data_IF_726004408954
#
_entry.id   IF_726004408954
#
_cell.length_a   1.000
_cell.length_b   1.000
_cell.length_c   1.000
_cell.angle_alpha   90.00
_cell.angle_beta   90.00
_cell.angle_gamma   90.00
#
_symmetry.space_group_name_H-M   'P 1'
#
loop_
_entity.id
_entity.type
_entity.pdbx_description
1 polymer ?
#
# COMPACT_ATOMS: atom_id res chain seq x y z
N UNK A 1 -16.89 -22.45 -43.18
CA UNK A 1 -16.20 -21.47 -43.61
C UNK A 1 -16.87 -19.94 -43.88
N UNK A 2 -15.78 -19.12 -43.63
CA UNK A 2 -16.49 -17.77 -44.29
C UNK A 2 -16.38 -16.49 -43.02
N UNK A 3 -15.76 -15.53 -42.19
CA UNK A 3 -14.49 -15.00 -42.97
C UNK A 3 -13.91 -14.23 -41.94
N UNK A 4 -13.18 -13.75 -40.94
CA UNK A 4 -12.40 -12.91 -40.20
C UNK A 4 -12.00 -11.52 -41.03
N UNK A 5 -12.68 -10.07 -40.87
CA UNK A 5 -12.16 -9.02 -41.08
C UNK A 5 -10.92 -8.45 -40.58
N UNK A 6 -9.61 -8.84 -40.46
CA UNK A 6 -8.45 -7.40 -39.85
C UNK A 6 -8.50 -6.04 -40.26
N UNK A 7 -7.34 -5.56 -40.06
CA UNK A 7 -7.59 -4.03 -40.28
C UNK A 7 -8.31 -3.17 -39.59
N UNK A 8 -7.95 -1.68 -39.17
CA UNK A 8 -6.44 -1.30 -39.21
C UNK A 8 -5.09 -1.64 -37.89
N UNK A 9 -3.97 -1.90 -38.55
CA UNK A 9 -2.56 -1.52 -37.75
C UNK A 9 -2.14 -0.11 -37.97
N UNK A 10 -2.27 0.86 -36.90
CA UNK A 10 -1.34 2.08 -37.21
C UNK A 10 -0.60 2.45 -35.85
N UNK A 11 0.85 1.80 -35.62
CA UNK A 11 1.64 2.55 -35.18
C UNK A 11 2.14 4.01 -35.73
N UNK A 12 1.95 5.16 -34.79
CA UNK A 12 2.30 6.67 -35.19
C UNK A 12 3.39 6.80 -33.52
N UNK A 13 4.77 6.39 -33.31
CA UNK A 13 5.92 6.86 -32.57
C UNK A 13 5.78 7.91 -32.80
N UNK A 14 5.88 8.95 -31.80
CA UNK A 14 6.10 10.49 -32.15
C UNK A 14 7.04 10.43 -30.40
N UNK A 15 8.46 10.35 -29.96
CA UNK A 15 9.34 10.72 -29.26
C UNK A 15 9.31 12.16 -29.76
N UNK A 16 9.30 12.77 -27.99
CA UNK A 16 10.07 13.97 -27.89
C UNK A 16 11.30 14.23 -26.74
N UNK A 17 12.33 14.69 -27.21
CA UNK A 17 13.57 14.36 -25.81
C UNK A 17 13.50 16.10 -26.16
N UNK A 18 13.39 16.73 -25.12
CA UNK A 18 13.87 18.21 -24.22
C UNK A 18 14.19 17.71 -23.31
N UNK A 19 15.80 17.42 -22.76
CA UNK A 19 16.27 18.58 -22.47
C UNK A 19 16.82 18.85 -21.17
N UNK A 20 17.42 18.31 -19.98
CA UNK A 20 17.71 18.80 -19.04
C UNK A 20 17.43 21.03 -18.51
N UNK A 21 17.40 20.87 -16.93
CA UNK A 21 18.00 21.54 -16.04
C UNK A 21 18.62 21.05 -15.24
N UNK A 22 19.57 21.78 -15.16
CA UNK A 22 20.27 21.51 -13.34
C UNK A 22 20.07 22.29 -12.65
N UNK A 23 19.54 22.52 -11.41
CA UNK A 23 19.29 23.23 -10.18
C UNK A 23 20.24 22.95 -8.84
N UNK A 24 21.51 23.20 -8.73
CA UNK A 24 22.12 22.86 -7.83
C UNK A 24 21.53 23.66 -6.86
N UNK A 25 21.02 23.10 -5.00
CA UNK A 25 20.61 23.75 -4.39
C UNK A 25 21.58 23.33 -3.37
N UNK A 26 22.41 24.27 -2.77
CA UNK A 26 23.17 24.74 -2.34
C UNK A 26 23.19 24.32 -0.51
N UNK A 27 23.17 23.57 0.29
CA UNK A 27 23.37 22.99 1.83
C UNK A 27 24.73 23.47 2.51
N UNK A 28 24.66 24.13 2.82
CA UNK A 28 26.27 24.63 3.76
C UNK A 28 25.69 24.12 5.14
N UNK A 29 26.88 23.20 5.87
CA UNK A 29 27.44 23.46 7.05
C UNK A 29 26.40 24.08 8.26
N UNK A 30 26.42 22.58 9.04
CA UNK A 30 26.36 22.98 10.27
C UNK A 30 26.57 21.90 11.36
N UNK A 31 28.36 21.40 11.71
CA UNK A 31 28.36 20.61 12.69
C UNK A 31 28.19 21.15 14.20
N UNK A 32 27.62 19.61 14.75
CA UNK A 32 27.55 19.59 16.19
C UNK A 32 27.95 18.68 16.78
N UNK A 33 28.92 18.68 17.58
CA UNK A 33 29.80 17.65 18.07
C UNK A 33 29.46 17.29 19.30
N UNK A 34 29.00 15.97 20.36
CA UNK A 34 28.80 16.29 21.53
C UNK A 34 28.86 14.82 22.15
N UNK A 35 30.09 14.75 22.50
CA UNK A 35 30.78 13.80 23.04
C UNK A 35 30.32 13.50 24.38
N UNK A 36 30.21 11.63 24.56
CA UNK A 36 29.69 11.47 25.85
C UNK A 36 30.39 9.93 26.10
N UNK A 37 31.40 10.26 27.12
CA UNK A 37 32.00 8.87 27.70
C UNK A 37 31.59 8.76 29.38
N UNK A 38 31.46 7.27 29.59
CA UNK A 38 30.96 6.73 30.53
C UNK A 38 29.56 5.70 30.23
N UNK A 39 29.21 4.62 31.36
CA UNK A 39 30.61 4.01 32.76
C UNK A 39 30.55 2.09 32.02
N UNK A 40 31.32 1.53 32.29
CA UNK A 40 31.43 0.30 32.62
C UNK A 40 30.40 -0.21 34.09
N UNK A 41 29.63 -1.23 34.02
CA UNK A 41 29.18 -1.30 35.39
C UNK A 41 29.47 -2.73 35.19
N UNK A 42 30.37 -3.45 35.68
CA UNK A 42 30.35 -5.05 35.78
C UNK A 42 29.28 -5.54 37.43
N UNK A 43 29.74 -6.85 37.25
CA UNK A 43 29.69 -7.89 38.36
C UNK A 43 28.37 -7.99 38.84
N UNK A 44 27.53 -9.08 38.36
CA UNK A 44 26.87 -10.09 39.16
C UNK A 44 26.64 -10.17 40.96
N UNK A 45 25.84 -10.60 40.81
CA UNK A 45 24.45 -11.77 41.47
C UNK A 45 23.72 -11.64 42.61
N UNK A 46 23.04 -12.96 42.38
CA UNK A 46 22.31 -14.66 42.21
C UNK A 46 21.45 -14.96 42.55
N UNK A 47 20.99 -15.61 41.68
CA UNK A 47 19.77 -16.44 41.44
C UNK A 47 18.19 -16.01 42.57
N UNK A 48 17.16 -16.87 42.35
CA UNK A 48 16.72 -17.97 41.33
C UNK A 48 15.41 -18.19 40.96
N UNK A 49 15.30 -18.85 39.93
CA UNK A 49 14.23 -19.65 39.32
C UNK A 49 12.55 -18.87 39.60
N UNK A 50 12.13 -18.46 38.67
CA UNK A 50 10.28 -19.17 38.20
C UNK A 50 10.37 -19.85 36.62
N UNK A 51 10.46 -20.86 36.57
CA UNK A 51 9.89 -21.48 35.19
C UNK A 51 8.27 -21.24 34.97
N UNK A 52 7.77 -21.07 34.00
CA UNK A 52 6.57 -20.33 33.36
C UNK A 52 6.67 -19.95 31.74
N UNK A 53 5.97 -21.36 31.25
CA UNK A 53 5.94 -21.27 29.88
C UNK A 53 5.22 -20.04 29.38
N UNK A 54 5.89 -19.89 28.45
CA UNK A 54 6.21 -18.39 27.30
C UNK A 54 5.16 -17.97 27.15
N UNK A 55 5.14 -16.61 26.79
CA UNK A 55 4.65 -15.39 25.75
C UNK A 55 5.22 -14.88 24.77
N UNK A 56 4.84 -15.04 24.33
CA UNK A 56 5.18 -13.93 22.74
C UNK A 56 6.03 -12.37 22.87
N UNK A 57 7.20 -12.21 22.63
CA UNK A 57 7.57 -10.78 21.89
C UNK A 57 6.40 -10.05 21.13
N UNK A 58 5.73 -8.81 22.04
CA UNK A 58 4.81 -8.15 21.44
C UNK A 58 5.32 -7.27 19.73
N UNK A 59 4.88 -7.26 18.98
CA UNK A 59 5.38 -6.84 18.25
C UNK A 59 3.88 -5.85 18.00
N UNK A 60 4.35 -4.08 18.00
CA UNK A 60 3.41 -3.56 18.33
C UNK A 60 2.24 -3.67 17.99
N UNK A 61 1.08 -3.79 18.26
CA UNK A 61 -0.69 -4.25 18.30
C UNK A 61 -0.91 -2.61 17.09
N UNK A 62 -1.32 -2.91 16.22
CA UNK A 62 -1.53 -1.65 15.18
C UNK A 62 -3.34 -1.58 16.00
N UNK A 63 -3.48 -0.81 16.73
CA UNK A 63 -4.79 -0.46 17.42
C UNK A 63 -6.00 -0.54 16.30
N UNK A 64 -6.55 -1.38 16.03
CA UNK A 64 -7.50 -1.20 15.25
C UNK A 64 -8.49 -0.48 15.67
N UNK A 65 -9.44 0.53 15.45
CA UNK A 65 -10.02 1.44 15.57
C UNK A 65 -11.24 0.61 16.24
N UNK A 66 -12.46 0.73 16.88
CA UNK A 66 -13.36 0.13 16.83
C UNK A 66 -14.48 0.56 15.73
N UNK A 67 -15.08 -0.39 14.77
CA UNK A 67 -15.65 0.14 13.66
C UNK A 67 -16.25 -1.58 12.83
N UNK A 68 -17.08 -1.22 12.46
CA UNK A 68 -17.92 -2.40 11.58
C UNK A 68 -17.18 -2.65 10.29
N UNK A 69 -16.97 -3.65 10.07
CA UNK A 69 -16.75 -4.90 8.54
C UNK A 69 -17.79 -4.13 7.33
N UNK A 70 -17.87 -3.77 6.59
CA UNK A 70 -18.80 -3.99 5.59
C UNK A 70 -18.85 -3.70 4.26
N UNK A 71 -17.15 -4.29 3.83
CA UNK A 71 -16.78 -5.22 2.83
C UNK A 71 -15.58 -5.64 3.07
N UNK A 72 -15.08 -7.08 2.37
CA UNK A 72 -14.15 -7.45 2.68
C UNK A 72 -13.62 -7.88 0.65
N UNK A 73 -12.26 -8.46 0.92
CA UNK A 73 -11.75 -8.98 -0.68
C UNK A 73 -10.42 -9.53 -0.35
N UNK A 74 -10.06 -10.67 -1.41
CA UNK A 74 -8.45 -11.09 -1.06
C UNK A 74 -8.03 -10.21 -2.62
N UNK A 75 -6.70 -9.85 -2.19
CA UNK A 75 -6.06 -9.69 -3.70
C UNK A 75 -5.58 -10.57 -5.05
N UNK A 76 -5.95 -10.50 -6.03
CA UNK A 76 -5.17 -11.40 -7.00
C UNK A 76 -4.30 -9.93 -7.89
N UNK A 77 -3.05 -10.83 -7.69
CA UNK A 77 -2.31 -10.13 -8.86
C UNK A 77 -2.71 -10.00 -10.53
N UNK A 78 -2.28 -8.70 -11.01
CA UNK A 78 -2.70 -8.54 -12.33
C UNK A 78 -1.71 -7.60 -13.57
N UNK A 79 -1.42 -7.92 -14.61
CA UNK A 79 -0.48 -7.18 -15.29
C UNK A 79 0.73 -7.60 -14.92
N UNK A 80 0.51 -9.12 -14.70
CA UNK A 80 2.16 -10.03 -14.12
C UNK A 80 2.26 -9.62 -13.41
N UNK A 81 2.10 -8.91 -12.06
CA UNK A 81 2.70 -8.48 -10.88
C UNK A 81 1.64 -9.58 -10.05
N UNK A 82 2.77 -9.94 -9.25
CA UNK A 82 2.28 -11.04 -7.76
C UNK A 82 1.66 -10.07 -6.53
N UNK A 83 0.61 -10.07 -6.32
CA UNK A 83 -0.44 -9.26 -5.23
C UNK A 83 -1.04 -10.44 -3.73
N UNK A 84 -0.27 -10.40 -2.75
CA UNK A 84 -1.24 -10.99 -1.60
C UNK A 84 -1.76 -10.60 -0.94
N UNK A 85 -2.64 -10.69 0.33
CA UNK A 85 -3.33 -10.71 1.53
C UNK A 85 -4.70 -10.60 0.68
N UNK A 86 -5.14 -8.96 1.78
CA UNK A 86 -6.33 -8.72 1.49
C UNK A 86 -6.55 -7.88 2.21
N UNK A 87 -8.16 -6.75 1.67
CA UNK A 87 -8.33 -5.76 2.15
C UNK A 87 -9.63 -5.69 2.90
N UNK A 88 -10.11 -4.96 3.77
CA UNK A 88 -11.34 -4.45 4.38
C UNK A 88 -11.74 -3.21 4.82
N UNK A 89 -12.90 -3.24 4.42
CA UNK A 89 -13.37 -1.68 3.99
C UNK A 89 -14.20 -1.69 5.71
N UNK A 90 -14.07 -0.96 6.33
CA UNK A 90 -14.02 -0.69 8.18
C UNK A 90 -14.73 0.53 8.07
N UNK A 91 -16.29 0.83 8.89
CA UNK A 91 -16.85 1.82 8.93
C UNK A 91 -17.00 2.22 10.75
N UNK A 92 -15.94 3.51 10.96
CA UNK A 92 -15.72 3.47 11.76
C UNK A 92 -16.50 5.02 12.92
N UNK A 93 -16.70 5.23 14.11
CA UNK A 93 -16.88 6.61 14.30
C UNK A 93 -16.11 7.56 13.49
N UNK A 94 -14.95 7.56 12.93
CA UNK A 94 -14.38 8.79 12.43
C UNK A 94 -14.80 8.85 11.03
N UNK A 95 -15.94 8.16 10.50
CA UNK A 95 -15.54 7.65 8.69
C UNK A 95 -15.31 6.18 8.32
N UNK A 96 -15.46 6.05 7.17
CA UNK A 96 -14.82 4.88 6.27
C UNK A 96 -13.53 4.75 5.79
N UNK A 97 -12.60 4.03 6.38
CA UNK A 97 -11.40 3.22 6.20
C UNK A 97 -11.48 2.12 5.44
N UNK A 98 -9.94 2.21 4.39
CA UNK A 98 -9.60 1.04 3.82
C UNK A 98 -8.31 0.38 4.99
N UNK A 99 -8.59 -1.17 5.05
CA UNK A 99 -7.71 -1.59 5.72
C UNK A 99 -6.57 -2.61 5.40
N UNK A 100 -5.45 -2.93 4.98
CA UNK A 100 -4.57 -3.83 4.15
C UNK A 100 -4.32 -4.92 5.48
N UNK A 101 -4.18 -5.91 4.99
CA UNK A 101 -3.69 -6.82 6.37
C UNK A 101 -2.68 -6.91 6.59
N UNK A 102 -2.31 -7.62 7.44
CA UNK A 102 -0.60 -7.74 7.75
C UNK A 102 0.30 -8.62 6.75
N UNK A 103 -0.29 -9.58 6.28
CA UNK A 103 0.28 -10.25 5.07
C UNK A 103 0.73 -9.45 3.84
N UNK A 104 -0.70 -8.55 3.49
CA UNK A 104 -0.39 -7.77 2.40
C UNK A 104 1.19 -7.34 1.59
N UNK A 105 1.45 -8.22 0.84
CA UNK A 105 2.71 -7.86 -0.22
C UNK A 105 2.34 -7.32 -1.94
N UNK A 106 3.07 -6.86 -2.45
CA UNK A 106 3.18 -6.76 -3.62
C UNK A 106 4.50 -6.40 -4.19
N UNK A 107 4.96 -7.32 -5.37
CA UNK A 107 6.40 -7.37 -5.52
C UNK A 107 7.11 -6.52 -6.25
N UNK A 108 6.48 -4.83 -7.11
CA UNK A 108 7.31 -4.43 -7.31
C UNK A 108 6.53 -3.20 -8.03
N UNK A 109 6.31 -2.20 -7.97
CA UNK A 109 5.65 -0.82 -8.76
C UNK A 109 6.54 0.93 -8.50
N UNK A 110 6.04 1.25 -10.15
CA UNK A 110 7.24 3.22 -9.49
C UNK A 110 6.36 3.77 -9.37
N UNK A 111 4.84 3.45 -9.12
CA UNK A 111 4.11 4.34 -8.47
C UNK A 111 2.67 3.65 -8.34
N UNK A 112 2.65 2.47 -7.63
CA UNK A 112 1.55 1.89 -7.12
C UNK A 112 0.40 2.80 -6.16
N UNK A 113 -0.70 3.27 -6.43
CA UNK A 113 -1.73 3.90 -5.61
C UNK A 113 -2.81 2.70 -5.75
N UNK A 114 -3.63 3.48 -4.46
CA UNK A 114 -5.06 2.67 -3.93
C UNK A 114 -6.31 2.76 -4.45
N UNK A 115 -7.36 2.57 -4.49
CA UNK A 115 -8.60 3.18 -5.02
C UNK A 115 -9.62 1.98 -5.09
N UNK A 116 -10.89 2.74 -5.53
CA UNK A 116 -12.17 1.69 -5.73
C UNK A 116 -12.12 1.98 -7.29
N UNK A 117 -12.72 0.76 -7.49
CA UNK A 117 -13.78 0.06 -8.96
C UNK A 117 -14.76 -0.56 -9.23
N UNK A 118 -15.49 -0.77 -10.49
CA UNK A 118 -16.42 -1.79 -10.18
C UNK A 118 -16.49 -1.87 -11.58
N UNK A 119 -16.76 -3.34 -11.88
CA UNK A 119 -16.99 -4.66 -13.39
C UNK A 119 -16.05 -4.42 -14.54
N UNK A 120 -14.63 -4.96 -13.37
CA UNK A 120 -13.29 -4.75 -13.92
C UNK A 120 -13.00 -3.43 -14.51
N UNK A 121 -13.15 -2.10 -14.11
CA UNK A 121 -12.77 -0.82 -14.17
C UNK A 121 -12.20 0.00 -13.06
N UNK A 122 -11.36 0.64 -13.09
CA UNK A 122 -10.64 1.03 -12.25
C UNK A 122 -11.76 2.52 -12.09
N UNK A 123 -11.92 3.28 -11.17
CA UNK A 123 -12.56 4.58 -11.08
C UNK A 123 -11.44 5.55 -10.47
N UNK A 124 -11.14 6.61 -11.47
CA UNK A 124 -10.45 7.70 -10.96
C UNK A 124 -10.96 8.66 -9.88
N UNK A 125 -12.51 8.62 -10.35
CA UNK A 125 -12.91 9.69 -9.17
C UNK A 125 -12.80 8.88 -7.61
N UNK A 126 -12.77 7.71 -7.66
CA UNK A 126 -12.40 6.87 -6.52
C UNK A 126 -11.27 6.33 -5.97
N UNK A 127 -9.62 7.26 -6.49
CA UNK A 127 -8.77 7.24 -5.74
C UNK A 127 -8.44 7.42 -4.56
N UNK A 128 -7.64 6.88 -3.57
CA UNK A 128 -7.54 7.54 -2.26
C UNK A 128 -6.06 7.86 -2.11
N UNK A 129 -5.02 7.35 -2.36
CA UNK A 129 -3.80 7.44 -2.06
C UNK A 129 -2.47 6.91 -2.64
N UNK A 130 -1.38 7.33 -2.59
CA UNK A 130 -0.33 6.12 -2.96
C UNK A 130 -0.12 5.51 -1.66
N UNK A 131 0.35 3.90 -2.24
CA UNK A 131 0.46 3.18 -1.60
C UNK A 131 1.92 3.14 -0.75
N UNK A 132 1.72 3.48 0.35
CA UNK A 132 3.05 3.75 1.62
C UNK A 132 3.99 2.83 1.45
N UNK A 133 4.16 1.88 1.61
CA UNK A 133 4.77 0.93 1.73
C UNK A 133 4.48 -0.55 0.44
N UNK A 134 5.48 -1.46 -0.40
CA UNK A 134 4.50 -2.05 -0.58
C UNK A 134 4.36 -3.52 0.09
N UNK A 135 4.68 -3.38 1.40
CA UNK A 135 4.18 -4.71 1.98
C UNK A 135 3.25 -4.13 3.36
N UNK A 136 3.05 -4.91 4.29
CA UNK A 136 3.03 -5.05 5.23
C UNK A 136 1.03 -4.07 5.66
N UNK A 137 0.71 -4.08 7.40
CA UNK A 137 -0.44 -3.46 7.14
C UNK A 137 -0.88 -1.87 6.93
N UNK A 138 -1.36 -1.71 6.47
CA UNK A 138 -1.79 0.07 5.47
C UNK A 138 -3.13 0.13 6.19
N UNK A 139 -3.21 1.74 6.58
CA UNK A 139 -4.62 2.22 6.27
C UNK A 139 -5.47 3.21 6.34
N UNK A 140 -6.10 3.11 5.29
CA UNK A 140 -6.57 4.48 4.34
C UNK A 140 -7.58 5.28 4.68
N UNK A 141 -8.19 6.19 5.26
CA UNK A 141 -9.19 6.93 5.33
C UNK A 141 -10.14 7.35 3.71
N UNK A 142 -11.26 6.87 3.76
CA UNK A 142 -11.77 7.05 2.34
C UNK A 142 -12.63 8.33 3.09
N UNK A 143 -12.13 9.46 1.65
CA UNK A 143 -13.31 10.74 1.81
C UNK A 143 -14.18 10.63 1.80
N UNK A 144 -15.33 11.18 2.45
CA UNK A 144 -16.81 11.11 2.50
C UNK A 144 -17.49 11.78 1.20
N UNK A 145 -16.81 12.24 0.18
CA UNK A 145 -17.91 12.20 -1.37
C UNK A 145 -17.73 10.79 -2.09
N UNK A 146 -16.60 9.36 -1.60
CA UNK A 146 -16.64 8.31 -2.46
C UNK A 146 -17.88 7.62 -1.83
N UNK A 147 -18.72 7.36 -2.29
CA UNK A 147 -19.92 6.06 -1.64
C UNK A 147 -19.33 5.16 -2.17
N UNK A 148 -18.58 4.07 -1.13
CA UNK A 148 -18.53 2.88 -1.08
C UNK A 148 -19.38 1.86 -1.50
N UNK A 149 -20.86 1.88 -1.65
CA UNK A 149 -22.05 0.80 -1.73
C UNK A 149 -21.78 0.65 -3.44
N UNK A 150 -21.25 1.80 -4.08
CA UNK A 150 -21.13 1.86 -5.61
C UNK A 150 -20.05 0.77 -6.38
N UNK A 151 -18.94 0.24 -5.07
CA UNK A 151 -17.85 -0.23 -5.70
C UNK A 151 -17.99 -1.52 -4.92
N UNK A 152 -17.44 -2.82 -6.20
CA UNK A 152 -17.65 -4.15 -6.13
C UNK A 152 -16.29 -4.65 -5.86
N UNK A 153 -15.21 -3.60 -6.50
CA UNK A 153 -13.71 -4.03 -6.46
C UNK A 153 -12.54 -3.02 -5.54
N UNK A 154 -11.45 -3.45 -5.31
CA UNK A 154 -10.40 -2.73 -4.54
C UNK A 154 -9.31 -2.60 -5.43
N UNK A 155 -8.71 -1.34 -5.61
CA UNK A 155 -7.39 -1.77 -6.72
C UNK A 155 -6.01 -1.31 -6.18
N UNK A 156 -5.11 -1.96 -6.76
CA UNK A 156 -3.15 -1.61 -6.35
C UNK A 156 -3.59 -1.07 -7.99
N UNK A 157 -3.38 -0.13 -7.83
CA UNK A 157 -3.65 0.60 -9.99
C UNK A 157 -1.85 1.47 -9.94
N UNK A 158 -1.52 1.18 -10.75
CA UNK A 158 -0.07 1.63 -11.42
C UNK A 158 -0.35 3.03 -12.04
N UNK A 159 -0.17 3.75 -11.40
CA UNK A 159 -0.66 5.85 -12.03
C UNK A 159 -0.02 5.97 -13.17
N UNK A 160 1.23 5.82 -13.18
CA UNK A 160 2.27 5.83 -14.37
C UNK A 160 1.64 5.53 -15.72
N UNK A 161 1.30 3.94 -15.53
CA UNK A 161 1.20 3.04 -16.45
C UNK A 161 -0.13 2.99 -17.28
N UNK A 162 -0.72 3.57 -16.18
CA UNK A 162 -2.65 2.99 -15.90
C UNK A 162 -3.11 1.93 -16.36
N UNK A 163 -2.19 0.86 -15.33
CA UNK A 163 -2.86 -0.82 -15.69
C UNK A 163 -2.54 -0.98 -14.02
N UNK A 164 -3.68 -2.53 -13.54
CA UNK A 164 -3.82 -2.92 -12.20
C UNK A 164 -2.77 -3.65 -11.57
N UNK A 165 -1.98 -3.41 -11.04
CA UNK A 165 -1.02 -4.38 -10.36
C UNK A 165 -1.65 -5.31 -9.41
N UNK A 166 -2.94 -4.98 -8.32
CA UNK A 166 -3.74 -6.48 -7.98
C UNK A 166 -5.30 -5.98 -7.82
N UNK A 167 -5.80 -6.48 -7.71
CA UNK A 167 -7.60 -6.49 -7.63
C UNK A 167 -8.01 -7.03 -6.64
N UNK A 168 -8.79 -6.59 -5.60
CA UNK A 168 -9.76 -7.60 -4.78
C UNK A 168 -10.84 -7.23 -4.97
N UNK A 169 -11.78 -8.66 -5.03
CA UNK A 169 -13.07 -8.75 -4.98
C UNK A 169 -13.47 -8.42 -3.62
N UNK A 170 -14.79 -7.15 -3.22
CA UNK A 170 -15.26 -6.93 -2.31
C UNK A 170 -16.43 -7.65 -2.53
N UNK A 171 -16.82 -8.58 -1.21
CA UNK A 171 -18.44 -8.83 -0.74
C UNK A 171 -18.40 -8.52 1.09
#
# INVERSE_FOLDING_TARGET
>A
MIVCPQIICRRSRLMKPLSRALALSALAVSLVAAAGCGEEGDSASKQQKQQGTGQQGGTPAVQATPGTVIARGNFTGASGHVVTGSVSIVKTANGTQVQLSSDFSLDNGPGPWVGFGSNGQYDKSAELSKLGALSGPRSYAVPASIDVSKYNEFYVWCKPFGVPLGVARLN
#
